data_IF_900928169881
#
_entry.id   IF_900928169881
#
_cell.length_a   1.000
_cell.length_b   1.000
_cell.length_c   1.000
_cell.angle_alpha   90.00
_cell.angle_beta   90.00
_cell.angle_gamma   90.00
#
_symmetry.space_group_name_H-M   'P 1'
#
loop_
_entity.id
_entity.type
_entity.pdbx_description
1 polymer ?
#
# COMPACT_ATOMS: atom_id res chain seq x y z
N UNK A 1 -4.81 -12.78 17.40
CA UNK A 1 -4.13 -11.00 16.43
C UNK A 1 -4.73 -11.32 15.16
N UNK A 2 -5.58 -10.44 14.63
CA UNK A 2 -6.39 -9.97 14.10
C UNK A 2 -5.66 -9.62 12.50
N UNK A 3 -5.73 -11.05 11.62
CA UNK A 3 -5.36 -11.25 10.49
C UNK A 3 -5.22 -10.12 9.54
N UNK A 4 -5.91 -9.08 9.77
CA UNK A 4 -5.66 -7.82 8.95
C UNK A 4 -4.32 -7.04 9.52
N UNK A 5 -4.16 -6.61 10.55
CA UNK A 5 -2.89 -6.21 11.59
C UNK A 5 -1.52 -6.51 10.79
N UNK A 6 -1.38 -8.81 10.49
CA UNK A 6 -0.43 -9.36 10.32
C UNK A 6 0.00 -8.62 8.82
N UNK A 7 -1.46 -8.78 7.77
CA UNK A 7 -1.32 -8.15 6.34
C UNK A 7 -0.45 -6.94 6.22
N UNK A 8 -0.73 -5.66 7.56
CA UNK A 8 -0.56 -4.25 6.78
C UNK A 8 1.31 -4.39 7.91
N UNK A 9 1.13 -5.62 8.68
CA UNK A 9 2.62 -5.65 8.78
C UNK A 9 3.50 -6.06 7.71
N UNK A 10 3.24 -7.26 7.32
CA UNK A 10 3.73 -7.71 5.60
C UNK A 10 4.06 -5.91 4.75
N UNK A 11 3.06 -5.77 4.35
CA UNK A 11 3.11 -4.62 3.95
C UNK A 11 3.79 -3.44 3.97
N UNK A 12 4.23 -3.08 5.72
CA UNK A 12 4.61 -1.85 6.26
C UNK A 12 6.49 -2.90 5.46
N UNK A 13 6.88 -3.77 6.22
CA UNK A 13 7.76 -4.73 5.85
C UNK A 13 8.97 -4.63 4.19
N UNK A 14 7.54 -4.58 3.44
CA UNK A 14 7.80 -5.02 2.23
C UNK A 14 8.21 -3.38 1.53
N UNK A 15 7.23 -2.50 1.85
CA UNK A 15 7.42 -0.91 1.62
C UNK A 15 8.53 0.00 1.73
N UNK A 16 9.06 -0.54 3.51
CA UNK A 16 9.80 0.14 4.23
C UNK A 16 11.97 0.00 3.61
N UNK A 17 11.52 -1.57 3.04
CA UNK A 17 12.76 -1.51 2.52
C UNK A 17 12.57 -1.74 1.02
N UNK A 18 12.00 -1.28 0.40
CA UNK A 18 11.99 -1.11 -1.38
C UNK A 18 12.32 0.17 -1.38
N UNK A 19 13.07 0.31 -1.99
CA UNK A 19 13.51 2.01 -2.66
C UNK A 19 12.87 2.51 -3.69
N UNK A 20 11.47 3.40 -3.62
CA UNK A 20 10.75 4.40 -4.11
C UNK A 20 10.30 4.03 -5.39
N UNK A 21 10.77 2.96 -6.06
CA UNK A 21 10.25 2.59 -7.66
C UNK A 21 8.64 1.49 -7.28
N UNK A 22 8.24 0.97 -6.52
CA UNK A 22 7.13 0.46 -6.06
C UNK A 22 5.97 1.09 -5.64
N UNK A 23 6.49 2.27 -4.84
CA UNK A 23 5.72 3.46 -4.43
C UNK A 23 5.01 4.59 -5.56
N UNK A 24 6.14 4.66 -6.92
CA UNK A 24 5.53 5.26 -7.66
C UNK A 24 4.94 4.14 -8.86
N UNK A 25 4.59 2.98 -8.96
CA UNK A 25 4.07 2.30 -9.68
C UNK A 25 2.35 1.65 -8.83
N UNK A 26 3.00 1.67 -7.62
CA UNK A 26 1.36 1.61 -7.00
C UNK A 26 0.51 3.20 -6.86
N UNK A 27 1.12 4.29 -6.90
CA UNK A 27 0.69 5.53 -6.96
C UNK A 27 -0.23 5.51 -8.35
N UNK A 28 0.72 4.89 -9.55
CA UNK A 28 0.42 4.97 -10.92
C UNK A 28 -1.43 4.42 -10.93
N UNK A 29 -1.21 3.07 -10.58
CA UNK A 29 -1.95 1.95 -10.52
C UNK A 29 -3.20 2.93 -9.82
N UNK A 30 -3.54 3.19 -8.81
CA UNK A 30 -4.49 3.86 -7.73
C UNK A 30 -4.82 5.47 -7.96
N UNK A 31 -3.82 5.54 -8.96
CA UNK A 31 -4.20 7.18 -9.44
C UNK A 31 -4.03 7.99 -8.29
N UNK A 32 -3.12 8.48 -7.44
CA UNK A 32 -2.75 9.42 -6.40
C UNK A 32 -1.40 9.31 -6.65
N UNK A 33 -1.11 10.04 -5.04
CA UNK A 33 0.44 10.79 -5.94
C UNK A 33 1.16 9.86 -4.79
N UNK A 34 2.88 9.46 -4.80
CA UNK A 34 3.42 8.71 -4.22
C UNK A 34 3.55 9.34 -2.67
N UNK A 35 3.27 10.56 -2.57
CA UNK A 35 3.31 10.96 -1.25
C UNK A 35 1.76 10.52 -0.46
N UNK A 36 0.64 10.58 -1.06
CA UNK A 36 -0.34 9.82 -0.79
C UNK A 36 0.09 8.18 0.36
N UNK A 37 0.71 7.80 -0.86
CA UNK A 37 0.71 6.47 -0.23
C UNK A 37 1.81 6.24 0.92
N UNK A 38 2.88 6.98 0.63
CA UNK A 38 4.10 7.17 1.89
C UNK A 38 3.14 7.82 3.31
N UNK A 39 1.90 8.61 3.31
CA UNK A 39 1.18 9.08 4.12
C UNK A 39 0.16 8.08 4.79
N UNK A 40 -0.39 6.86 4.16
CA UNK A 40 -1.04 5.58 3.93
C UNK A 40 0.03 4.44 4.97
N UNK A 41 1.64 4.64 3.89
CA UNK A 41 2.70 3.73 4.87
C UNK A 41 2.75 4.28 6.47
N UNK A 42 2.96 5.77 6.64
CA UNK A 42 3.34 6.17 7.94
C UNK A 42 1.89 6.37 8.77
N UNK A 43 0.47 5.73 8.49
CA UNK A 43 -0.23 5.64 9.65
C UNK A 43 -1.01 7.31 9.72
N UNK A 44 -0.45 8.48 8.81
CA UNK A 44 -1.22 9.55 8.79
C UNK A 44 -2.20 9.86 8.26
N UNK A 45 -2.27 9.26 7.62
CA UNK A 45 -3.81 8.76 6.74
C UNK A 45 -4.34 7.41 6.47
N UNK A 46 -5.65 7.17 6.69
CA UNK A 46 -5.92 5.98 5.72
C UNK A 46 -6.57 6.23 4.20
N UNK A 47 -6.43 4.73 3.24
CA UNK A 47 -7.11 4.69 1.97
C UNK A 47 -8.26 4.62 2.45
N UNK A 48 -9.38 5.39 1.78
CA UNK A 48 -11.18 4.75 1.41
C UNK A 48 -11.10 3.18 0.80
N UNK A 49 -12.41 2.76 1.28
CA UNK A 49 -12.74 1.38 1.23
C UNK A 49 -12.43 1.00 -0.50
N UNK A 50 -12.84 1.87 -1.20
CA UNK A 50 -12.42 1.44 -2.88
C UNK A 50 -10.90 1.37 -2.96
N UNK A 51 -10.29 2.68 -2.46
CA UNK A 51 -8.59 2.37 -2.15
C UNK A 51 -8.00 1.21 -2.08
N UNK A 52 -8.88 0.46 -0.72
CA UNK A 52 -8.25 -0.44 -0.11
C UNK A 52 -8.73 -1.82 -1.15
N UNK A 53 -9.72 -1.64 -1.37
CA UNK A 53 -9.92 -2.80 -2.37
C UNK A 53 -8.59 -3.16 -3.30
N UNK A 54 -8.62 -1.58 -4.39
CA UNK A 54 -7.37 -2.06 -5.39
C UNK A 54 -5.94 -2.14 -4.48
N UNK A 55 -5.68 -1.58 -3.99
CA UNK A 55 -4.45 -2.37 -3.03
C UNK A 55 -4.54 -3.62 -2.93
N UNK A 56 -5.35 -4.63 -2.24
CA UNK A 56 -5.79 -5.76 -2.30
C UNK A 56 -5.38 -6.31 -3.63
N UNK A 57 -6.52 -6.01 -4.86
CA UNK A 57 -6.47 -6.34 -5.74
C UNK A 57 -4.79 -6.75 -6.29
N UNK A 58 -4.24 -5.64 -6.28
CA UNK A 58 -2.86 -5.11 -6.87
C UNK A 58 -2.11 -6.20 -6.11
N UNK A 59 -2.05 -6.03 -4.75
CA UNK A 59 -1.37 -7.38 -4.57
C UNK A 59 -1.58 -8.89 -4.37
N UNK A 60 -2.68 -9.35 -4.98
CA UNK A 60 -3.33 -10.47 -4.91
C UNK A 60 -3.04 -10.80 -6.87
N UNK A 61 -2.22 -9.80 -7.22
CA UNK A 61 -1.98 -10.30 -8.95
C UNK A 61 -0.98 -11.04 -8.41
N UNK A 62 -0.34 -12.26 -8.65
CA UNK A 62 0.86 -12.94 -9.17
C UNK A 62 1.53 -12.56 -10.07
N UNK A 63 2.95 -12.12 -9.61
CA UNK A 63 4.08 -11.75 -10.81
C UNK A 63 3.86 -13.19 -11.89
#
# INVERSE_FOLDING_TARGET
MDEELEKWLKLHKFYLYSDSYQTKELANYLRVTPRTIERWISEKNTPNKEQSERIKAYLSKPD
#
